data_IF_905686955440
#
_entry.id   IF_905686955440
#
_cell.length_a   1.000
_cell.length_b   1.000
_cell.length_c   1.000
_cell.angle_alpha   90.00
_cell.angle_beta   90.00
_cell.angle_gamma   90.00
#
_symmetry.space_group_name_H-M   'P 1'
#
loop_
_entity.id
_entity.type
_entity.pdbx_description
1 polymer ?
#
# COMPACT_ATOMS: atom_id res chain seq x y z
N UNK A 1 -27.74 -1.40 -17.20
CA UNK A 1 -26.74 -1.71 -17.09
C UNK A 1 -26.31 0.38 -16.80
N UNK A 2 -26.45 0.76 -15.04
CA UNK A 2 -25.86 1.62 -14.45
C UNK A 2 -24.48 1.82 -14.81
N UNK A 3 -24.11 3.43 -15.49
CA UNK A 3 -23.02 4.28 -15.43
C UNK A 3 -22.33 4.35 -14.18
N UNK A 4 -21.54 2.90 -13.48
CA UNK A 4 -20.65 3.35 -12.12
C UNK A 4 -19.47 4.51 -12.91
N UNK A 5 -19.96 6.23 -13.19
CA UNK A 5 -18.92 7.09 -13.08
C UNK A 5 -17.85 6.80 -12.12
N UNK A 6 -16.87 6.72 -12.39
CA UNK A 6 -15.78 6.52 -11.30
C UNK A 6 -16.07 7.98 -10.74
N UNK A 7 -16.40 8.04 -9.79
CA UNK A 7 -16.43 9.01 -8.62
C UNK A 7 -15.13 9.62 -8.97
N UNK A 8 -15.61 11.21 -9.39
CA UNK A 8 -14.26 11.80 -9.25
C UNK A 8 -13.40 12.11 -8.25
N UNK A 9 -11.86 12.21 -8.45
CA UNK A 9 -11.47 12.44 -6.75
C UNK A 9 -11.67 13.74 -6.33
N UNK A 10 -11.83 14.08 -4.83
CA UNK A 10 -12.23 15.49 -4.33
C UNK A 10 -11.31 16.53 -4.55
N UNK A 11 -9.86 16.62 -5.14
CA UNK A 11 -9.22 17.44 -5.86
C UNK A 11 -8.79 17.04 -7.71
N UNK A 12 -8.99 17.98 -7.70
CA UNK A 12 -8.26 17.73 -9.53
C UNK A 12 -6.92 17.56 -10.01
N UNK A 13 -6.85 17.46 -10.56
CA UNK A 13 -5.06 17.57 -11.07
C UNK A 13 -4.54 19.00 -10.91
N UNK A 14 -4.92 19.79 -11.15
CA UNK A 14 -4.44 20.98 -11.13
C UNK A 14 -4.13 21.70 -10.15
N UNK A 15 -4.87 21.40 -9.04
CA UNK A 15 -5.19 21.49 -7.18
C UNK A 15 -3.92 20.19 -6.88
N UNK A 16 -3.91 19.33 -7.45
CA UNK A 16 -2.42 18.13 -7.12
C UNK A 16 -1.34 19.07 -7.24
N UNK A 17 -1.34 19.30 -8.34
CA UNK A 17 -0.07 20.21 -9.07
C UNK A 17 0.17 20.89 -7.92
N UNK A 18 -0.68 21.88 -7.79
CA UNK A 18 -0.29 23.43 -7.26
C UNK A 18 0.05 23.04 -5.86
N UNK A 19 -0.39 21.94 -5.08
CA UNK A 19 0.11 21.15 -4.08
C UNK A 19 0.95 20.60 -3.42
N UNK A 20 1.66 20.09 -4.93
CA UNK A 20 2.73 19.38 -5.00
C UNK A 20 4.42 20.57 -5.07
N UNK A 21 3.75 21.45 -5.89
CA UNK A 21 4.75 22.42 -6.23
C UNK A 21 4.65 23.18 -5.05
N UNK A 22 4.06 23.77 -3.82
CA UNK A 22 4.47 24.33 -2.47
C UNK A 22 4.84 23.56 -2.12
N UNK A 23 5.38 21.53 -1.94
CA UNK A 23 6.06 20.76 -1.04
C UNK A 23 4.96 20.75 -0.01
N UNK A 24 3.27 19.89 -0.04
CA UNK A 24 2.82 20.50 1.22
C UNK A 24 2.84 19.51 1.53
N UNK A 25 2.30 18.91 3.33
CA UNK A 25 2.84 17.81 4.03
C UNK A 25 2.10 16.77 3.45
N UNK A 26 2.55 15.36 3.23
CA UNK A 26 1.77 14.44 2.85
C UNK A 26 0.77 14.22 3.78
N UNK A 27 1.17 14.20 4.90
CA UNK A 27 -0.51 14.22 5.94
C UNK A 27 -1.18 14.81 6.09
N UNK A 28 -0.75 16.23 5.28
CA UNK A 28 -2.12 17.27 4.95
C UNK A 28 -2.95 16.93 3.86
N UNK A 29 -2.13 16.12 2.44
CA UNK A 29 -2.95 16.03 1.30
C UNK A 29 -3.65 15.16 1.60
N UNK A 30 -3.49 13.64 2.62
CA UNK A 30 -3.77 12.74 2.33
C UNK A 30 -4.63 12.42 3.48
N UNK A 31 -5.01 13.95 4.74
CA UNK A 31 -6.35 13.99 4.99
C UNK A 31 -7.44 15.02 4.06
N UNK A 32 -6.87 16.11 3.73
CA UNK A 32 -7.59 16.15 2.48
C UNK A 32 -8.11 15.59 1.55
N UNK A 33 -8.00 14.80 1.03
CA UNK A 33 -8.15 13.27 0.43
C UNK A 33 -9.05 12.55 1.14
N UNK A 34 -9.47 12.87 2.42
CA UNK A 34 -10.17 12.35 3.38
C UNK A 34 -9.94 10.70 3.21
N UNK A 35 -8.58 10.03 3.12
CA UNK A 35 -8.28 8.81 3.13
C UNK A 35 -7.62 8.07 4.35
N UNK A 36 -8.16 8.64 5.33
CA UNK A 36 -7.70 8.41 7.10
C UNK A 36 -9.09 8.03 7.62
N UNK A 37 -9.83 7.87 6.70
CA UNK A 37 -11.62 7.05 7.63
C UNK A 37 -11.49 5.94 7.79
N UNK A 38 -10.45 4.88 7.54
CA UNK A 38 -10.00 4.26 7.78
C UNK A 38 -9.98 2.94 5.97
N UNK A 39 -9.89 1.37 6.38
CA UNK A 39 -9.11 0.59 5.07
C UNK A 39 -10.64 0.13 4.63
N UNK A 40 -11.83 0.52 4.82
CA UNK A 40 -13.09 -0.35 4.23
C UNK A 40 -13.15 1.00 2.50
N UNK A 41 -12.98 -0.09 1.67
CA UNK A 41 -13.41 0.93 0.45
C UNK A 41 -12.22 1.81 0.16
N UNK A 42 -11.28 1.74 0.82
CA UNK A 42 -9.66 2.45 0.62
C UNK A 42 -9.29 2.40 -0.97
N UNK A 43 -9.20 0.76 -1.28
CA UNK A 43 -8.40 0.90 -2.61
C UNK A 43 -9.18 0.66 -3.50
N UNK A 44 -10.97 1.46 -3.40
CA UNK A 44 -11.49 1.98 -4.57
C UNK A 44 -11.70 3.35 -4.60
N UNK A 45 -11.36 3.88 -3.52
CA UNK A 45 -11.39 5.17 -3.14
C UNK A 45 -10.51 5.98 -4.77
N UNK A 46 -11.23 6.72 -5.38
CA UNK A 46 -10.62 7.70 -6.12
C UNK A 46 -9.47 8.34 -5.89
N UNK A 47 -9.67 9.35 -4.72
CA UNK A 47 -8.68 9.36 -3.82
C UNK A 47 -7.23 9.28 -3.32
N UNK A 48 -7.42 7.77 -3.72
CA UNK A 48 -5.60 6.96 -3.66
C UNK A 48 -5.51 7.39 -4.49
N UNK A 49 -5.67 7.70 -5.79
CA UNK A 49 -5.17 7.28 -7.19
C UNK A 49 -4.71 9.37 -7.37
N UNK A 50 -5.64 9.83 -6.56
CA UNK A 50 -5.14 11.48 -6.53
C UNK A 50 -3.68 11.53 -5.97
N UNK A 51 -3.75 10.59 -4.48
CA UNK A 51 -2.66 10.90 -3.50
C UNK A 51 -1.84 9.97 -4.11
N UNK A 52 -1.55 8.64 -4.65
CA UNK A 52 -0.24 8.63 -5.60
C UNK A 52 0.13 9.55 -6.68
N UNK A 53 -0.53 10.25 -7.50
CA UNK A 53 -0.26 10.90 -8.18
C UNK A 53 0.40 12.33 -7.60
N UNK A 54 -0.52 12.85 -6.32
CA UNK A 54 0.92 13.74 -5.40
C UNK A 54 1.57 13.13 -4.83
N UNK A 55 1.87 12.41 -4.71
CA UNK A 55 3.44 11.98 -4.13
C UNK A 55 4.21 11.98 -5.28
N UNK A 56 3.67 11.65 -6.37
CA UNK A 56 4.86 11.36 -7.82
C UNK A 56 5.32 12.46 -8.39
N UNK A 57 3.95 13.72 -8.11
CA UNK A 57 4.86 14.99 -8.27
C UNK A 57 5.46 15.70 -7.65
N UNK A 58 5.20 15.02 -6.20
CA UNK A 58 6.81 15.40 -5.11
C UNK A 58 7.87 14.93 -6.03
N UNK A 59 9.20 16.05 -5.95
CA UNK A 59 10.72 15.06 -5.82
C UNK A 59 11.26 13.77 -5.54
N UNK A 60 9.89 12.51 -4.98
CA UNK A 60 10.11 11.75 -3.85
C UNK A 60 10.73 10.72 -4.96
N UNK A 61 11.98 10.52 -4.66
CA UNK A 61 13.05 8.95 -5.06
C UNK A 61 12.27 8.12 -5.29
N UNK A 62 11.21 7.51 -4.07
CA UNK A 62 10.43 6.28 -3.89
C UNK A 62 9.55 6.75 -4.26
N UNK A 63 8.85 6.92 -4.92
CA UNK A 63 6.93 7.64 -4.70
C UNK A 63 6.32 6.42 -3.87
N UNK A 64 6.44 4.86 -4.59
CA UNK A 64 5.51 3.91 -4.32
C UNK A 64 5.67 3.32 -2.86
N UNK A 65 6.89 3.94 -2.20
CA UNK A 65 7.71 2.92 -0.96
C UNK A 65 7.31 4.62 -0.12
N UNK A 66 7.30 6.12 -0.64
CA UNK A 66 6.60 6.93 -0.03
C UNK A 66 4.92 6.92 0.27
N UNK A 67 4.37 6.23 -0.60
CA UNK A 67 2.74 6.15 -0.52
C UNK A 67 2.65 4.69 0.05
N UNK A 68 3.17 3.67 0.34
CA UNK A 68 3.02 2.61 1.04
C UNK A 68 3.18 2.62 2.44
N UNK A 69 4.53 3.59 2.79
CA UNK A 69 5.09 4.07 3.67
C UNK A 69 3.78 5.27 4.53
N UNK A 70 2.77 5.59 3.92
CA UNK A 70 1.96 6.81 4.85
C UNK A 70 1.45 5.79 5.51
N UNK A 71 0.62 5.02 4.47
CA UNK A 71 -0.30 4.09 4.44
C UNK A 71 -0.30 3.15 5.82
N UNK A 72 0.94 2.41 5.81
CA UNK A 72 1.88 1.85 7.59
C UNK A 72 1.92 2.84 8.57
N UNK A 73 1.96 4.11 8.46
CA UNK A 73 2.22 4.75 9.37
C UNK A 73 0.44 5.22 10.09
N UNK A 74 -0.15 5.15 9.07
CA UNK A 74 -2.22 4.85 9.40
C UNK A 74 -2.53 4.34 9.83
N UNK A 75 -2.09 3.08 9.38
CA UNK A 75 -3.29 1.74 9.75
C UNK A 75 -2.40 0.78 10.40
N UNK A 76 -1.42 0.85 10.57
CA UNK A 76 -0.62 -0.43 11.02
C UNK A 76 0.39 -1.20 10.08
N UNK A 77 1.20 -1.66 10.05
CA UNK A 77 2.35 -2.43 9.02
C UNK A 77 1.26 -3.91 8.75
N UNK A 78 0.92 -4.74 10.03
CA UNK A 78 0.63 -6.56 9.92
C UNK A 78 -0.47 -5.66 9.39
N UNK A 79 -1.64 -4.94 9.74
CA UNK A 79 -2.91 -4.92 9.50
C UNK A 79 -3.56 -4.57 8.12
N UNK A 80 -2.44 -3.53 7.57
CA UNK A 80 -2.11 -3.06 6.05
C UNK A 80 -2.17 -4.20 4.92
N UNK A 81 -0.38 -5.14 5.66
CA UNK A 81 -0.26 -6.55 4.53
C UNK A 81 -0.89 -7.38 4.70
N UNK A 82 -1.74 -7.65 5.79
CA UNK A 82 -3.19 -8.63 6.15
C UNK A 82 -4.43 -8.11 4.62
N UNK A 83 -4.84 -7.29 5.20
CA UNK A 83 -6.08 -6.10 4.05
C UNK A 83 -5.79 -6.28 2.44
N UNK A 84 -4.62 -5.46 2.28
CA UNK A 84 -3.85 -6.26 0.83
C UNK A 84 -3.91 -7.18 0.20
N UNK A 85 -3.70 -8.29 0.83
CA UNK A 85 -3.32 -9.78 0.71
C UNK A 85 -4.88 -10.34 0.45
N UNK A 86 -5.67 -9.89 0.74
CA UNK A 86 -7.38 -10.29 1.08
C UNK A 86 -8.03 -9.06 -0.34
N UNK A 87 -7.51 -8.32 -0.38
CA UNK A 87 -7.71 -7.43 -1.59
C UNK A 87 -7.45 -7.75 -2.61
N UNK A 88 -6.17 -8.50 -3.03
CA UNK A 88 -5.68 -9.61 -3.94
C UNK A 88 -6.43 -9.98 -4.69
N UNK A 89 -7.66 -10.74 -3.73
CA UNK A 89 -8.29 -11.72 -4.52
C UNK A 89 -9.62 -11.10 -5.20
N UNK A 90 -9.89 -9.66 -4.74
CA UNK A 90 -11.55 -9.12 -5.49
C UNK A 90 -10.99 -8.44 -6.43
N UNK A 91 -11.36 -8.99 -7.61
CA UNK A 91 -11.47 -8.23 -9.13
C UNK A 91 -11.11 -6.79 -9.38
N UNK A 92 -12.30 -5.94 -8.28
CA UNK A 92 -12.15 -4.48 -8.62
C UNK A 92 -11.00 -3.71 -7.59
N UNK A 93 -10.19 -4.59 -6.11
CA UNK A 93 -9.42 -3.87 -6.09
C UNK A 93 -7.74 -4.65 -6.21
N UNK A 94 -7.77 -5.80 -7.23
CA UNK A 94 -6.46 -6.92 -6.81
C UNK A 94 -5.65 -5.62 -7.87
N UNK A 95 -5.97 -4.90 -8.58
CA UNK A 95 -4.50 -4.22 -9.52
C UNK A 95 -3.90 -3.22 -8.47
N UNK A 96 -4.56 -2.39 -7.95
CA UNK A 96 -4.22 -1.67 -6.85
C UNK A 96 -3.55 -2.23 -5.47
N UNK A 97 -4.08 -3.01 -5.07
CA UNK A 97 -3.37 -3.91 -4.16
C UNK A 97 -2.33 -4.56 -4.34
N UNK A 98 -1.81 -5.64 -5.71
CA UNK A 98 -1.00 -5.94 -5.89
C UNK A 98 0.20 -4.59 -5.71
N UNK A 99 -0.10 -3.57 -6.44
CA UNK A 99 0.67 -2.87 -6.74
C UNK A 99 1.28 -2.39 -5.11
N UNK A 100 0.70 -1.66 -4.20
CA UNK A 100 0.50 -1.66 -2.70
C UNK A 100 1.56 -2.88 -2.08
N UNK A 101 1.06 -4.26 -2.00
CA UNK A 101 2.05 -4.88 -1.18
C UNK A 101 3.62 -5.64 -2.09
N UNK A 102 3.73 -5.04 -3.26
CA UNK A 102 4.99 -5.19 -4.03
C UNK A 102 5.81 -4.00 -3.59
N UNK A 103 5.16 -2.62 -3.37
CA UNK A 103 5.92 -1.50 -2.94
C UNK A 103 6.14 -2.13 -1.10
N UNK A 104 5.11 -2.72 -0.31
CA UNK A 104 5.75 -3.09 1.06
C UNK A 104 6.94 -3.89 0.94
N UNK A 105 6.58 -5.17 0.64
CA UNK A 105 7.83 -6.11 0.35
C UNK A 105 8.85 -5.49 0.11
N UNK A 106 9.63 -4.29 -1.31
CA UNK A 106 10.38 -3.83 -1.34
C UNK A 106 10.80 -2.60 0.15
N UNK A 107 10.22 -2.26 0.36
CA UNK A 107 10.47 -1.63 1.50
C UNK A 107 10.84 -2.47 3.07
N UNK A 108 10.13 -3.34 2.88
CA UNK A 108 10.36 -4.52 4.54
C UNK A 108 11.95 -4.78 3.63
N UNK A 109 12.25 -4.90 2.75
CA UNK A 109 13.71 -5.71 2.14
C UNK A 109 14.76 -4.43 2.70
N UNK A 110 14.47 -3.24 2.45
CA UNK A 110 15.17 -2.37 2.76
C UNK A 110 15.47 -1.93 3.60
N UNK A 111 14.17 -2.13 4.93
CA UNK A 111 14.58 -1.73 6.06
C UNK A 111 15.32 -2.96 6.56
N UNK A 112 15.65 -3.83 6.13
CA UNK A 112 16.44 -5.59 6.34
C UNK A 112 15.45 -7.14 7.04
N UNK A 113 13.96 -6.27 7.08
CA UNK A 113 13.28 -6.92 7.10
C UNK A 113 13.55 -9.00 6.94
N UNK A 114 13.78 -9.76 7.39
CA UNK A 114 14.17 -10.98 7.26
C UNK A 114 12.88 -11.32 7.40
N UNK A 115 12.77 -12.83 6.05
CA UNK A 115 11.69 -13.84 5.96
C UNK A 115 11.20 -14.06 7.47
N UNK A 116 11.99 -14.19 8.57
CA UNK A 116 12.32 -14.71 9.95
C UNK A 116 11.24 -13.21 10.50
N UNK A 117 11.61 -12.09 10.38
CA UNK A 117 10.91 -11.21 11.05
C UNK A 117 9.67 -10.85 10.81
N UNK A 118 9.43 -10.82 9.66
CA UNK A 118 7.67 -10.70 8.39
C UNK A 118 7.49 -11.93 8.93
N UNK A 119 7.61 -13.30 9.27
CA UNK A 119 7.03 -14.46 9.92
C UNK A 119 6.26 -14.23 11.38
N UNK A 120 7.24 -13.22 12.02
CA UNK A 120 7.05 -12.92 13.38
C UNK A 120 5.73 -11.82 13.49
N UNK A 121 6.18 -11.52 12.88
CA UNK A 121 5.33 -9.82 12.87
C UNK A 121 3.97 -9.85 12.04
N UNK A 122 3.22 -11.68 11.32
CA UNK A 122 2.04 -11.67 11.34
C UNK A 122 1.44 -12.54 11.97
N UNK A 123 2.13 -12.54 13.11
CA UNK A 123 1.72 -13.92 14.39
C UNK A 123 1.44 -15.05 13.96
N UNK A 124 2.17 -15.37 13.06
CA UNK A 124 2.34 -17.00 12.29
C UNK A 124 2.86 -17.96 13.17
N UNK A 125 1.79 -18.82 13.75
CA UNK A 125 2.38 -19.75 15.19
C UNK A 125 2.48 -21.32 14.56
N UNK A 126 3.36 -21.97 14.42
CA UNK A 126 3.80 -23.22 14.04
C UNK A 126 2.85 -24.44 14.03
N UNK A 127 1.92 -24.60 14.92
CA UNK A 127 0.93 -25.47 15.25
C UNK A 127 -0.63 -25.45 14.10
N UNK A 128 -1.01 -24.03 13.70
CA UNK A 128 -1.92 -23.39 13.10
C UNK A 128 -1.56 -23.73 11.38
N UNK A 129 -0.24 -23.98 11.33
CA UNK A 129 0.44 -23.43 10.11
C UNK A 129 -0.22 -23.27 8.46
N UNK A 130 -1.21 -24.81 8.52
CA UNK A 130 -1.49 -24.99 7.13
C UNK A 130 -2.82 -24.19 6.62
N UNK A 131 -3.38 -23.51 7.40
CA UNK A 131 -4.82 -23.25 7.65
C UNK A 131 -5.00 -21.57 7.33
N UNK A 132 -3.56 -20.79 8.44
CA UNK A 132 -3.63 -19.57 8.00
C UNK A 132 -3.51 -19.18 6.60
N UNK A 133 -4.14 -18.20 6.03
CA UNK A 133 -4.22 -18.01 4.89
C UNK A 133 -2.81 -16.77 4.76
N UNK A 134 -2.64 -16.10 5.71
CA UNK A 134 -1.64 -15.37 5.86
C UNK A 134 -0.24 -15.81 6.05
N UNK A 135 0.22 -17.26 5.78
CA UNK A 135 1.30 -18.23 4.93
C UNK A 135 1.60 -17.91 3.84
N UNK A 136 0.48 -17.62 3.17
CA UNK A 136 0.65 -17.61 1.29
C UNK A 136 1.15 -16.17 1.16
N UNK A 137 0.74 -15.20 2.23
CA UNK A 137 1.48 -13.76 2.34
C UNK A 137 3.12 -14.07 2.49
N UNK A 138 3.23 -14.51 3.74
CA UNK A 138 4.50 -14.36 4.18
C UNK A 138 5.47 -15.42 2.91
N UNK A 139 5.22 -16.38 2.46
CA UNK A 139 5.51 -17.11 1.33
C UNK A 139 5.61 -16.30 0.02
N UNK A 140 4.90 -15.37 -0.43
CA UNK A 140 4.97 -14.38 -1.65
C UNK A 140 6.53 -13.57 -0.80
N UNK A 141 6.62 -13.08 0.23
CA UNK A 141 7.44 -12.26 0.27
C UNK A 141 8.74 -12.86 1.02
N UNK A 142 8.59 -14.30 1.29
CA UNK A 142 9.97 -14.99 1.09
C UNK A 142 10.30 -14.87 -0.60
N UNK A 143 9.75 -14.88 -1.81
CA UNK A 143 10.18 -15.26 -3.19
C UNK A 143 10.67 -14.09 -3.01
N UNK A 144 9.79 -12.79 -2.85
CA UNK A 144 10.37 -11.79 -2.91
C UNK A 144 11.74 -11.14 -2.73
N UNK A 145 11.91 -11.53 -1.33
CA UNK A 145 13.14 -11.18 -0.43
C UNK A 145 14.34 -12.20 -1.51
N UNK A 146 14.10 -13.20 -2.13
CA UNK A 146 15.42 -13.74 -2.37
C UNK A 146 15.42 -13.35 -4.25
N UNK A 147 14.36 -12.76 -4.40
CA UNK A 147 14.41 -12.18 -6.05
C UNK A 147 15.21 -10.93 -5.94
N UNK A 148 15.03 -10.12 -4.77
CA UNK A 148 15.82 -8.91 -4.16
C UNK A 148 17.06 -8.63 -4.07
N UNK A 149 17.51 -9.84 -3.00
CA UNK A 149 18.88 -10.33 -2.66
C UNK A 149 19.60 -10.71 -3.68
N UNK A 150 19.11 -11.32 -4.91
CA UNK A 150 20.12 -11.94 -6.19
C UNK A 150 20.80 -10.52 -7.50
N UNK A 151 19.71 -9.48 -6.77
CA UNK A 151 20.15 -8.01 -7.65
C UNK A 151 20.91 -7.05 -6.81
N UNK A 152 21.11 -7.54 -5.46
CA UNK A 152 21.79 -6.36 -5.06
C UNK A 152 22.87 -6.49 -4.65
#
# INVERSE_FOLDING_TARGET
MGDESFAKPLLADNEIEHLAMKVTSTDKVFKMLKLDDGLDGILRNPNLKAFANYIRKTNAKNPDQVLITTLINRYGDETLAKFLFEAKQVKKTKEMAKMLQAAQFVKWFDEGKTPHHIFQMLDLRHITTYKDKFQKLWREYVSAYAHLVSKS
#
